data_IF_682007056548
#
_entry.id   IF_682007056548
#
_cell.length_a   1.000
_cell.length_b   1.000
_cell.length_c   1.000
_cell.angle_alpha   90.00
_cell.angle_beta   90.00
_cell.angle_gamma   90.00
#
_symmetry.space_group_name_H-M   'P 1'
#
loop_
_entity.id
_entity.type
_entity.pdbx_description
1 polymer ?
#
# COMPACT_ATOMS: atom_id res chain seq x y z
N UNK A 1 -0.68 -18.15 11.33
CA UNK A 1 -1.45 -16.94 10.79
C UNK A 1 -1.84 -16.14 12.17
N UNK A 2 -1.62 -14.98 11.99
CA UNK A 2 -1.96 -14.19 13.41
C UNK A 2 -4.11 -14.02 13.04
N UNK A 3 -4.04 -13.51 14.52
CA UNK A 3 -5.65 -12.99 14.26
C UNK A 3 -6.68 -12.20 13.40
N UNK A 4 -5.67 -10.97 12.77
CA UNK A 4 -6.18 -10.57 11.67
C UNK A 4 -6.60 -11.13 10.39
N UNK A 5 -5.33 -11.93 10.16
CA UNK A 5 -4.90 -12.47 8.89
C UNK A 5 -6.58 -13.87 8.77
N UNK A 6 -6.47 -14.35 10.35
CA UNK A 6 -7.75 -15.62 10.11
C UNK A 6 -9.25 -14.79 9.95
N UNK A 7 -9.33 -13.36 10.75
CA UNK A 7 -10.32 -12.70 10.34
C UNK A 7 -10.50 -12.62 8.78
N UNK A 8 -9.37 -12.04 8.17
CA UNK A 8 -9.62 -11.41 7.06
C UNK A 8 -10.02 -12.81 6.12
N UNK A 9 -9.50 -13.99 6.23
CA UNK A 9 -9.42 -14.91 5.44
C UNK A 9 -11.19 -15.57 5.87
N UNK A 10 -11.29 -15.17 6.75
CA UNK A 10 -12.37 -15.79 7.03
C UNK A 10 -14.07 -14.79 6.95
N UNK A 11 -13.71 -13.33 6.62
CA UNK A 11 -14.78 -13.00 6.85
C UNK A 11 -15.61 -12.69 5.24
N UNK A 12 -16.29 -12.90 4.70
CA UNK A 12 -16.96 -12.80 3.71
C UNK A 12 -17.22 -11.21 3.29
N UNK A 13 -18.00 -10.15 3.83
CA UNK A 13 -17.60 -9.30 3.84
C UNK A 13 -16.41 -8.80 2.96
N UNK A 14 -15.55 -9.11 4.31
CA UNK A 14 -13.84 -8.08 3.73
C UNK A 14 -13.53 -8.80 2.39
N UNK A 15 -13.56 -10.01 1.99
CA UNK A 15 -13.23 -10.82 0.91
C UNK A 15 -14.37 -10.29 -0.42
N UNK A 16 -15.54 -10.46 -0.28
CA UNK A 16 -16.55 -9.88 -0.95
C UNK A 16 -15.91 -8.23 -1.57
N UNK A 17 -15.56 -7.24 -0.05
CA UNK A 17 -14.87 -5.89 -0.75
C UNK A 17 -13.85 -6.31 -1.91
N UNK A 18 -12.93 -6.73 -0.99
CA UNK A 18 -11.55 -6.76 -1.51
C UNK A 18 -12.01 -7.82 -3.04
N UNK A 19 -12.56 -8.60 -3.52
CA UNK A 19 -13.05 -8.78 -4.79
C UNK A 19 -13.25 -7.87 -5.43
N UNK A 20 -14.34 -7.57 -5.19
CA UNK A 20 -15.06 -6.06 -5.93
C UNK A 20 -14.27 -5.10 -6.31
N UNK A 21 -13.11 -4.68 -5.78
CA UNK A 21 -11.84 -3.82 -6.13
C UNK A 21 -11.20 -4.17 -7.02
N UNK A 22 -10.95 -5.51 -6.68
CA UNK A 22 -9.77 -6.38 -8.02
C UNK A 22 -10.86 -6.44 -9.05
N UNK A 23 -11.77 -7.06 -9.29
CA UNK A 23 -12.84 -7.04 -10.23
C UNK A 23 -12.77 -6.00 -11.05
N UNK A 24 -12.75 -4.57 -10.40
CA UNK A 24 -13.21 -3.04 -10.77
C UNK A 24 -11.22 -2.62 -11.84
N UNK A 25 -10.45 -3.34 -10.78
CA UNK A 25 -9.11 -3.32 -11.49
C UNK A 25 -9.06 -4.04 -12.84
N UNK A 26 -9.62 -5.44 -12.90
CA UNK A 26 -9.66 -6.18 -14.58
C UNK A 26 -10.50 -5.60 -15.43
N UNK A 27 -11.62 -4.53 -15.11
CA UNK A 27 -12.50 -3.73 -16.37
C UNK A 27 -11.48 -2.92 -16.43
N UNK A 28 -10.41 -2.32 -15.30
CA UNK A 28 -9.55 -0.48 -15.70
C UNK A 28 -8.52 -1.35 -16.65
N UNK A 29 -8.10 -2.41 -16.53
CA UNK A 29 -7.14 -3.06 -17.59
C UNK A 29 -7.47 -3.01 -18.93
N UNK A 30 -8.18 -3.38 -19.20
CA UNK A 30 -9.58 -3.61 -20.30
C UNK A 30 -9.43 -2.26 -21.35
N UNK A 31 -10.20 -1.24 -20.67
CA UNK A 31 -10.24 0.17 -20.39
C UNK A 31 -8.11 0.34 -20.89
N UNK A 32 -7.64 0.32 -20.12
CA UNK A 32 -6.16 0.73 -20.22
C UNK A 32 -5.32 0.24 -21.59
N UNK A 33 -5.73 -1.38 -22.02
CA UNK A 33 -5.62 -1.78 -23.29
C UNK A 33 -5.83 -0.68 -24.14
N UNK A 34 -7.22 -0.32 -24.25
CA UNK A 34 -6.87 0.13 -25.48
C UNK A 34 -7.16 1.86 -25.69
N UNK A 35 -6.70 2.24 -24.57
CA UNK A 35 -6.30 3.85 -24.75
C UNK A 35 -4.75 3.66 -24.29
N UNK A 36 -3.85 2.79 -23.72
CA UNK A 36 -2.70 3.16 -23.83
C UNK A 36 -1.80 1.62 -23.96
N UNK A 37 -2.21 0.60 -24.72
CA UNK A 37 -1.81 -0.49 -24.91
C UNK A 37 -0.31 -0.56 -24.69
N UNK A 38 0.53 0.02 -24.77
CA UNK A 38 1.69 0.40 -24.37
C UNK A 38 2.40 1.25 -23.20
N UNK A 39 1.62 0.98 -22.40
CA UNK A 39 1.92 1.91 -21.40
C UNK A 39 2.80 0.36 -20.21
N UNK A 40 4.53 0.81 -20.11
CA UNK A 40 5.13 -0.18 -19.48
C UNK A 40 4.66 -0.26 -17.64
N UNK A 41 3.70 0.22 -17.13
CA UNK A 41 3.93 0.82 -15.86
C UNK A 41 2.73 -0.42 -15.67
N UNK A 42 2.41 -1.04 -16.25
CA UNK A 42 1.27 -2.01 -15.86
C UNK A 42 1.80 -3.46 -16.06
N UNK A 43 2.00 -4.12 -14.51
CA UNK A 43 3.07 -4.91 -14.55
C UNK A 43 2.87 -6.29 -13.38
N UNK A 44 3.17 -7.15 -13.11
CA UNK A 44 3.33 -8.43 -12.47
C UNK A 44 3.99 -9.25 -12.04
N UNK A 45 5.17 -9.85 -11.37
CA UNK A 45 5.75 -10.67 -11.08
C UNK A 45 4.97 -11.95 -10.84
N UNK A 46 3.97 -11.99 -10.45
CA UNK A 46 2.89 -13.04 -9.82
C UNK A 46 2.35 -13.81 -11.08
N UNK A 47 2.74 -15.18 -11.00
CA UNK A 47 1.99 -15.74 -12.08
C UNK A 47 0.71 -16.03 -12.20
N UNK A 48 0.25 -16.02 -11.25
CA UNK A 48 -1.57 -16.88 -11.26
C UNK A 48 -2.00 -15.13 -10.61
N UNK A 49 -1.82 -14.20 -11.33
CA UNK A 49 -2.07 -12.83 -10.37
C UNK A 49 -3.77 -12.72 -11.05
N UNK A 50 -4.48 -13.10 -11.55
CA UNK A 50 -5.53 -13.04 -12.25
C UNK A 50 -6.87 -13.91 -10.72
N UNK A 51 -6.17 -14.91 -10.22
CA UNK A 51 -6.78 -15.75 -9.43
C UNK A 51 -6.59 -15.28 -8.30
N UNK A 52 -5.42 -14.60 -8.13
CA UNK A 52 -4.94 -13.64 -6.58
C UNK A 52 -6.38 -13.07 -5.99
N UNK A 53 -6.52 -13.71 -4.88
CA UNK A 53 -7.38 -13.36 -3.41
C UNK A 53 -6.55 -12.38 -2.14
N UNK A 54 -6.98 -11.91 -2.16
CA UNK A 54 -6.94 -10.62 -0.82
C UNK A 54 -7.64 -11.22 0.53
N UNK A 55 -6.84 -12.48 0.81
CA UNK A 55 -7.85 -13.38 2.07
C UNK A 55 -6.48 -12.75 3.38
N UNK A 56 -5.72 -11.64 3.25
CA UNK A 56 -5.32 -11.39 3.94
C UNK A 56 -5.35 -10.20 4.55
N UNK A 57 -4.79 -8.96 5.53
CA UNK A 57 -4.92 -7.51 5.35
C UNK A 57 -3.81 -6.95 4.51
N UNK A 58 -4.58 -5.78 4.19
CA UNK A 58 -3.34 -4.96 3.46
C UNK A 58 -3.21 -3.37 4.43
N UNK A 59 -2.15 -3.21 3.87
CA UNK A 59 -1.82 -1.87 4.72
C UNK A 59 -1.28 -0.70 3.66
N UNK A 60 -1.82 0.38 4.27
CA UNK A 60 -1.16 1.85 3.40
C UNK A 60 -0.20 2.51 4.56
N UNK A 61 0.53 2.22 3.53
CA UNK A 61 2.13 3.42 3.88
C UNK A 61 1.93 4.74 3.93
N UNK A 62 1.14 5.17 4.88
CA UNK A 62 1.09 6.83 5.00
C UNK A 62 1.66 7.75 5.58
N UNK A 63 2.27 8.65 4.81
CA UNK A 63 3.02 9.78 4.75
C UNK A 63 3.00 10.58 6.52
N UNK A 64 3.50 11.31 6.87
CA UNK A 64 3.73 11.81 8.00
C UNK A 64 2.32 13.16 7.79
N UNK A 65 1.53 13.76 8.19
CA UNK A 65 0.87 14.29 7.95
C UNK A 65 -0.32 14.37 6.96
N UNK A 66 -0.64 12.93 6.29
CA UNK A 66 -1.07 12.54 5.29
C UNK A 66 -1.89 13.29 4.75
N UNK A 67 -1.72 13.93 3.59
CA UNK A 67 -3.00 14.89 2.84
C UNK A 67 -3.18 14.27 1.41
N UNK A 68 -4.27 15.15 0.73
CA UNK A 68 -4.62 14.43 -0.72
C UNK A 68 -3.33 14.74 -1.74
N UNK A 69 -2.53 15.66 -1.40
CA UNK A 69 -1.16 15.95 -2.38
C UNK A 69 0.13 14.92 -2.26
N UNK A 70 0.39 14.71 -0.63
CA UNK A 70 1.11 13.80 0.26
C UNK A 70 0.69 12.67 0.99
N UNK A 71 0.03 11.41 0.55
CA UNK A 71 -1.01 11.02 1.24
C UNK A 71 -0.26 9.68 1.51
N UNK A 72 1.05 9.02 0.34
CA UNK A 72 1.48 7.86 0.74
C UNK A 72 2.66 8.15 0.93
N UNK A 73 3.64 7.39 1.59
CA UNK A 73 5.06 7.66 1.64
C UNK A 73 5.56 7.25 0.11
N UNK A 74 6.31 7.88 -0.14
CA UNK A 74 6.89 7.50 -1.13
C UNK A 74 7.83 6.32 -1.92
N UNK A 75 7.71 5.98 -2.85
CA UNK A 75 8.01 5.15 -3.80
C UNK A 75 9.06 5.72 -5.22
N UNK A 76 10.21 5.05 -5.62
CA UNK A 76 10.22 5.10 -6.89
C UNK A 76 10.22 3.84 -7.92
N UNK A 77 9.99 3.54 -9.39
CA UNK A 77 10.32 2.92 -9.92
C UNK A 77 11.02 3.47 -11.06
N UNK A 78 12.05 2.39 -11.74
CA UNK A 78 13.10 2.89 -12.46
C UNK A 78 13.80 3.93 -12.48
N UNK A 79 13.30 4.46 -11.16
CA UNK A 79 14.47 5.91 -11.15
C UNK A 79 13.09 7.33 -11.30
N UNK A 80 11.83 6.93 -11.55
CA UNK A 80 11.05 7.81 -11.10
C UNK A 80 9.94 7.75 -9.94
N UNK A 81 9.92 8.96 -9.36
CA UNK A 81 8.91 9.12 -8.09
C UNK A 81 7.68 8.90 -9.17
N UNK A 82 7.43 8.22 -8.00
CA UNK A 82 5.40 7.47 -8.36
C UNK A 82 4.51 8.52 -7.40
N UNK A 83 3.37 8.89 -8.01
CA UNK A 83 2.56 9.50 -7.10
C UNK A 83 2.20 9.41 -5.99
N UNK A 84 2.01 9.91 -4.84
CA UNK A 84 1.93 9.90 -3.53
C UNK A 84 0.45 10.66 -2.96
N UNK A 85 -0.22 11.26 -4.34
CA UNK A 85 -2.08 11.97 -3.74
C UNK A 85 -2.73 11.06 -3.49
N UNK A 86 -4.15 11.52 -2.90
CA UNK A 86 -4.95 10.57 -3.29
C UNK A 86 -6.21 10.90 -3.61
N UNK A 87 -6.68 9.95 -4.22
CA UNK A 87 -7.76 10.12 -5.30
C UNK A 87 -8.50 8.40 -5.00
N UNK A 88 -9.82 8.81 -5.79
CA UNK A 88 -11.03 7.88 -5.97
C UNK A 88 -10.15 6.91 -7.31
N UNK A 89 -10.16 5.18 -6.84
CA UNK A 89 -9.19 4.18 -7.62
C UNK A 89 -7.93 4.34 -7.30
N UNK A 90 -7.31 5.41 -6.66
CA UNK A 90 -5.60 4.77 -6.26
C UNK A 90 -5.40 4.03 -5.15
N UNK A 91 -4.03 3.08 -5.10
CA UNK A 91 -4.19 2.53 -3.77
C UNK A 91 -2.80 3.02 -3.54
N UNK A 92 -1.90 2.55 -2.79
CA UNK A 92 -0.64 1.83 -2.25
C UNK A 92 -0.59 1.29 -1.09
N UNK A 93 -0.39 -0.18 -1.37
CA UNK A 93 -0.69 -1.05 -0.14
C UNK A 93 0.24 -2.29 0.12
N UNK A 94 1.27 -2.45 1.12
CA UNK A 94 1.55 -3.95 1.14
C UNK A 94 0.89 -4.71 2.21
N UNK A 95 0.97 -5.87 1.54
CA UNK A 95 0.24 -7.22 2.58
C UNK A 95 1.38 -8.24 2.90
N UNK A 96 0.94 -9.35 3.56
CA UNK A 96 1.71 -10.18 4.37
C UNK A 96 1.44 -11.77 3.31
N UNK A 97 0.93 -12.07 2.60
CA UNK A 97 0.78 -13.51 2.22
C UNK A 97 1.25 -14.49 2.65
N UNK A 98 0.17 -15.55 2.52
CA UNK A 98 1.01 -16.82 3.36
C UNK A 98 1.75 -17.56 3.13
N UNK A 99 2.18 -17.33 1.82
CA UNK A 99 3.43 -17.86 1.06
C UNK A 99 4.80 -16.99 1.75
N UNK A 100 4.86 -16.36 2.39
CA UNK A 100 6.04 -15.77 3.30
C UNK A 100 6.58 -14.79 2.79
N UNK A 101 5.91 -14.39 1.73
CA UNK A 101 6.49 -12.94 0.59
C UNK A 101 6.09 -12.08 0.91
N UNK A 102 6.38 -11.02 0.84
CA UNK A 102 5.92 -9.11 0.67
C UNK A 102 5.09 -8.74 -0.64
N UNK A 103 3.97 -8.62 -0.31
CA UNK A 103 3.18 -8.05 -1.75
C UNK A 103 3.23 -6.94 -1.55
N UNK A 104 3.16 -5.96 -2.83
CA UNK A 104 2.93 -4.78 -3.10
C UNK A 104 1.98 -4.33 -3.92
N UNK A 105 1.07 -3.99 -3.52
CA UNK A 105 -0.33 -3.79 -4.63
C UNK A 105 -0.48 -2.02 -4.51
N UNK A 106 -0.28 -1.76 -5.75
CA UNK A 106 0.19 -0.37 -5.80
C UNK A 106 -0.66 0.19 -7.18
N UNK A 107 -1.33 1.30 -7.53
CA UNK A 107 -1.98 1.90 -8.58
C UNK A 107 -2.68 3.30 -8.71
N UNK A 108 -2.49 4.12 -9.35
CA UNK A 108 -3.13 5.05 -9.75
C UNK A 108 -3.45 4.93 -11.11
N UNK A 109 -4.99 5.65 -10.94
CA UNK A 109 -5.61 5.92 -12.33
C UNK A 109 -6.16 7.21 -12.69
N UNK A 110 -6.33 7.07 -14.44
CA UNK A 110 -7.14 8.76 -14.62
C UNK A 110 -8.06 8.50 -15.01
N UNK A 111 -8.97 9.37 -15.56
CA UNK A 111 -10.16 9.76 -15.83
C UNK A 111 -10.09 10.58 -16.87
N UNK A 112 -11.41 10.21 -18.17
CA UNK A 112 -11.94 11.41 -19.33
C UNK A 112 -12.42 12.43 -18.43
N UNK A 113 -11.56 13.54 -19.10
CA UNK A 113 -12.86 14.91 -18.94
C UNK A 113 -14.29 14.64 -19.16
N UNK A 114 -14.46 14.07 -20.23
CA UNK A 114 -15.97 14.27 -20.46
C UNK A 114 -16.45 12.39 -20.43
N UNK A 115 -15.91 11.84 -19.61
CA UNK A 115 -16.60 10.32 -19.42
C UNK A 115 -15.90 9.78 -18.23
N UNK A 116 -16.68 10.47 -16.85
CA UNK A 116 -16.21 10.32 -15.41
C UNK A 116 -15.97 9.24 -15.33
N UNK A 117 -16.72 8.11 -15.94
CA UNK A 117 -17.37 6.57 -15.69
C UNK A 117 -15.82 5.78 -16.30
N UNK A 118 -15.12 6.29 -17.20
CA UNK A 118 -14.26 5.61 -17.84
C UNK A 118 -12.88 5.94 -17.11
N UNK A 119 -12.06 4.77 -16.90
CA UNK A 119 -10.77 4.98 -16.08
C UNK A 119 -9.76 3.60 -16.58
N UNK A 120 -8.75 4.43 -16.73
CA UNK A 120 -7.86 3.93 -17.10
C UNK A 120 -6.61 3.71 -15.85
N UNK A 121 -5.31 3.12 -16.06
CA UNK A 121 -4.07 3.10 -15.20
C UNK A 121 -3.11 3.93 -15.69
N UNK A 122 -2.89 5.32 -14.81
CA UNK A 122 -1.80 5.82 -15.19
C UNK A 122 -0.21 4.70 -14.90
N UNK A 123 -1.09 3.61 -14.10
CA UNK A 123 0.29 3.20 -13.22
C UNK A 123 -0.73 1.96 -12.64
N UNK A 124 -0.01 0.28 -12.73
CA UNK A 124 -0.50 -0.30 -11.84
C UNK A 124 0.39 -2.03 -11.71
N UNK A 125 0.95 -2.02 -10.46
CA UNK A 125 2.03 -3.04 -9.89
C UNK A 125 1.43 -3.60 -8.82
N UNK A 126 1.16 -4.99 -9.55
CA UNK A 126 1.03 -6.52 -8.50
C UNK A 126 2.08 -7.02 -8.25
N UNK A 127 2.48 -6.92 -7.64
CA UNK A 127 3.98 -7.42 -7.13
C UNK A 127 4.28 -8.08 -5.67
N UNK A 128 5.05 -9.13 -5.95
CA UNK A 128 5.99 -9.48 -4.66
C UNK A 128 7.01 -9.93 -4.30
N UNK A 129 7.59 -9.94 -3.62
CA UNK A 129 9.24 -9.34 -2.75
C UNK A 129 9.59 -10.24 -1.83
N UNK A 130 10.70 -11.40 -2.44
CA UNK A 130 11.36 -12.40 -1.40
C UNK A 130 11.96 -11.60 -0.23
N UNK A 131 11.40 -11.87 1.17
CA UNK A 131 11.90 -11.43 2.15
C UNK A 131 13.62 -10.85 2.27
N UNK A 132 14.85 -12.07 2.02
CA UNK A 132 15.83 -11.38 1.22
C UNK A 132 15.97 -10.24 -0.05
N UNK A 133 15.24 -10.04 -0.49
CA UNK A 133 15.61 -9.12 -1.45
C UNK A 133 15.39 -7.44 -0.46
N UNK A 134 15.22 -7.69 0.28
CA UNK A 134 14.16 -6.51 1.23
C UNK A 134 15.39 -5.93 2.78
N UNK A 135 15.27 -5.10 3.07
CA UNK A 135 16.00 -4.61 4.53
C UNK A 135 14.41 -4.28 5.25
N UNK A 136 14.44 -5.21 6.11
CA UNK A 136 13.27 -5.23 7.31
C UNK A 136 14.24 -5.03 8.32
N UNK A 137 13.56 -4.19 9.25
CA UNK A 137 13.98 -3.45 10.73
C UNK A 137 12.58 -4.07 11.13
N UNK A 138 12.68 -4.96 12.77
CA UNK A 138 11.55 -5.10 13.45
C UNK A 138 11.89 -4.58 14.59
N UNK A 139 11.89 -3.40 15.53
CA UNK A 139 11.94 -2.44 16.78
C UNK A 139 11.11 -1.75 17.06
N UNK A 140 10.15 -2.73 17.38
CA UNK A 140 8.69 -1.61 17.89
C UNK A 140 9.24 -0.71 19.63
N UNK A 141 8.27 0.42 18.41
CA UNK A 141 7.33 0.55 17.92
C UNK A 141 7.76 1.37 16.07
N UNK A 142 8.82 0.89 15.74
CA UNK A 142 9.91 0.93 14.78
C UNK A 142 9.76 -0.01 13.59
N UNK A 143 8.77 -0.38 12.66
CA UNK A 143 8.98 -1.42 11.69
C UNK A 143 9.43 -0.17 10.40
N UNK A 144 9.98 -1.22 9.80
CA UNK A 144 10.77 -0.22 8.22
C UNK A 144 10.69 -1.80 7.36
N UNK A 145 9.99 -1.56 6.45
CA UNK A 145 10.60 -2.39 5.02
C UNK A 145 11.44 -1.24 3.89
N UNK A 146 12.49 -2.11 3.61
CA UNK A 146 13.18 -1.02 2.23
C UNK A 146 13.12 -1.98 1.24
N UNK A 147 12.90 -1.45 0.35
CA UNK A 147 13.77 -1.99 -1.57
C UNK A 147 14.44 -0.97 -1.60
N UNK A 148 15.91 -1.44 -1.84
CA UNK A 148 16.85 -0.78 -2.57
C UNK A 148 17.74 -1.31 -3.71
N UNK A 149 16.80 -0.39 -5.09
CA UNK A 149 17.02 -0.93 -6.51
C UNK A 149 16.76 -2.41 -7.04
N UNK A 150 15.61 -2.63 -6.04
CA UNK A 150 15.27 -4.36 -6.36
C UNK A 150 14.43 -4.40 -7.54
N UNK A 151 15.14 -5.22 -8.72
CA UNK A 151 14.97 -5.50 -9.63
C UNK A 151 13.78 -6.70 -9.90
N UNK A 152 12.84 -6.42 -10.55
CA UNK A 152 11.81 -7.58 -10.58
C UNK A 152 11.99 -7.99 -12.05
N UNK A 153 11.53 -8.93 -12.75
CA UNK A 153 11.19 -9.73 -13.85
C UNK A 153 9.61 -10.49 -13.66
N UNK A 154 8.83 -10.21 -14.79
CA UNK A 154 7.98 -10.69 -14.50
C UNK A 154 7.23 -10.48 -15.73
N UNK A 155 5.45 -9.76 -15.94
CA UNK A 155 4.85 -9.65 -17.07
C UNK A 155 4.32 -8.34 -17.79
N UNK A 156 4.66 -7.78 -18.41
CA UNK A 156 3.49 -6.58 -18.80
C UNK A 156 2.28 -7.29 -19.08
N UNK A 157 0.80 -6.47 -18.34
CA UNK A 157 -0.34 -6.91 -17.93
C UNK A 157 -1.04 -6.46 -19.57
N UNK A 158 -0.76 -5.57 -20.57
CA UNK A 158 -1.43 -5.18 -21.52
C UNK A 158 -1.05 -6.09 -23.13
N UNK A 159 0.28 -6.23 -22.58
CA UNK A 159 0.80 -7.05 -24.15
C UNK A 159 1.57 -8.31 -23.49
N UNK A 160 1.39 -8.69 -22.28
CA UNK A 160 1.94 -9.86 -22.01
C UNK A 160 2.84 -10.36 -22.43
N UNK A 161 3.93 -9.33 -22.84
CA UNK A 161 5.60 -9.79 -22.58
C UNK A 161 6.25 -9.54 -21.41
N UNK A 162 7.29 -10.44 -21.66
CA UNK A 162 8.06 -9.58 -20.21
C UNK A 162 8.45 -8.91 -19.97
N UNK A 163 8.68 -8.33 -19.06
CA UNK A 163 9.11 -7.00 -18.65
C UNK A 163 9.93 -7.42 -17.68
N UNK A 164 10.88 -5.70 -16.94
CA UNK A 164 11.50 -6.06 -15.88
C UNK A 164 11.13 -4.21 -15.40
N UNK A 165 11.55 -4.22 -13.61
CA UNK A 165 11.30 -2.84 -13.41
C UNK A 165 12.07 -3.25 -12.38
N UNK A 166 12.79 -1.63 -11.51
CA UNK A 166 13.55 -1.77 -10.32
C UNK A 166 12.52 -0.67 -9.43
N UNK A 167 12.36 -1.36 -8.24
CA UNK A 167 11.56 -0.75 -7.17
C UNK A 167 12.56 -0.38 -6.30
N UNK A 168 12.26 1.23 -5.84
CA UNK A 168 13.19 1.78 -4.66
C UNK A 168 12.27 2.53 -3.48
N UNK A 169 12.09 1.59 -2.21
CA UNK A 169 11.13 2.74 -1.37
C UNK A 169 11.83 2.36 0.43
N UNK A 170 11.14 3.39 0.96
CA UNK A 170 11.94 3.03 2.80
C UNK A 170 9.94 3.32 3.40
N UNK A 171 9.38 2.26 3.49
CA UNK A 171 7.90 2.62 3.85
C UNK A 171 8.45 1.72 5.51
N UNK A 172 8.17 3.20 6.29
CA UNK A 172 8.24 2.79 7.83
C UNK A 172 7.17 3.04 8.76
N UNK A 173 7.34 2.76 9.54
CA UNK A 173 5.92 3.06 10.77
C UNK A 173 6.56 3.43 11.98
N UNK A 174 6.30 4.50 12.56
CA UNK A 174 6.65 5.05 13.75
C UNK A 174 5.92 5.12 14.54
N UNK A 175 5.80 5.30 16.30
CA UNK A 175 4.75 4.98 16.86
C UNK A 175 4.00 6.20 17.01
N UNK A 176 3.08 5.91 16.78
CA UNK A 176 1.35 6.83 16.61
C UNK A 176 0.65 6.92 17.93
N UNK A 177 0.69 5.94 18.70
CA UNK A 177 0.04 6.82 20.01
C UNK A 177 -0.62 7.99 20.63
N UNK A 178 1.66 8.36 20.52
CA UNK A 178 1.61 10.19 20.87
C UNK A 178 1.50 10.67 20.11
N UNK A 179 1.57 10.24 18.74
CA UNK A 179 1.54 11.28 17.48
C UNK A 179 0.55 11.71 16.70
N UNK A 180 -0.34 11.00 17.21
CA UNK A 180 -2.07 11.31 16.53
C UNK A 180 -2.38 12.75 17.29
N UNK A 181 -2.88 13.95 16.69
CA UNK A 181 -3.44 15.12 16.71
C UNK A 181 -5.03 15.43 16.34
N UNK A 182 -6.03 16.05 16.80
CA UNK A 182 -7.18 16.07 16.61
C UNK A 182 -6.28 17.18 14.96
N UNK A 183 -7.31 16.82 14.42
CA UNK A 183 -7.47 17.60 12.82
C UNK A 183 -7.13 19.37 12.79
N UNK A 184 -8.50 19.47 13.68
CA UNK A 184 -8.35 21.00 14.24
C UNK A 184 -7.33 21.28 14.33
N UNK A 185 -6.45 20.91 15.77
CA UNK A 185 -5.16 21.43 16.06
C UNK A 185 -4.00 21.44 15.23
N UNK A 186 -4.13 19.98 14.21
CA UNK A 186 -3.48 20.31 13.07
C UNK A 186 -3.17 21.17 11.92
N UNK A 187 -4.28 21.44 11.91
CA UNK A 187 -4.47 22.67 10.69
C UNK A 187 -4.44 24.08 11.38
N UNK A 188 -3.72 24.09 13.03
CA UNK A 188 -3.42 25.08 13.15
C UNK A 188 -1.74 25.33 13.68
N UNK A 189 -1.48 24.03 13.64
CA UNK A 189 0.46 24.08 13.70
C UNK A 189 0.93 24.66 12.23
N UNK A 190 1.87 25.33 13.03
CA UNK A 190 3.10 25.91 12.57
C UNK A 190 3.90 25.04 10.95
N UNK A 191 4.01 24.05 11.44
CA UNK A 191 4.58 22.61 10.59
C UNK A 191 3.89 22.46 9.50
N UNK A 192 2.18 22.11 10.09
CA UNK A 192 1.05 22.46 8.82
C UNK A 192 0.88 23.34 8.12
N UNK A 193 1.05 24.52 8.37
CA UNK A 193 0.91 25.89 7.74
C UNK A 193 1.94 26.04 6.62
N UNK A 194 3.08 25.44 6.79
CA UNK A 194 4.32 25.49 6.34
C UNK A 194 4.41 23.98 5.00
N UNK A 195 3.33 23.11 5.72
CA UNK A 195 3.56 21.81 4.35
C UNK A 195 1.88 22.76 3.37
N UNK A 196 1.16 22.67 3.66
CA UNK A 196 -0.13 23.66 2.74
C UNK A 196 0.99 24.48 2.10
N UNK A 197 1.40 25.75 2.74
CA UNK A 197 2.20 26.60 1.65
C UNK A 197 3.09 26.20 0.58
N UNK A 198 3.47 24.99 0.57
CA UNK A 198 4.93 24.03 -0.21
C UNK A 198 3.83 23.25 -1.50
N UNK A 199 2.36 23.03 -1.09
CA UNK A 199 1.79 22.12 -1.85
C UNK A 199 0.70 22.74 -2.77
N UNK A 200 -0.07 23.52 -1.90
CA UNK A 200 -1.07 24.23 -2.77
C UNK A 200 -1.83 25.64 -2.04
N UNK A 201 -2.36 26.46 -3.30
CA UNK A 201 -3.48 27.62 -2.50
C UNK A 201 -4.50 27.08 -1.86
N UNK A 202 -3.86 27.38 -0.16
CA UNK A 202 -5.27 26.17 0.18
C UNK A 202 -6.98 27.07 0.18
N UNK A 203 -7.19 26.25 -1.08
CA UNK A 203 -9.02 26.64 -1.23
C UNK A 203 -9.88 25.91 -0.10
N UNK A 204 -10.71 26.41 -0.06
CA UNK A 204 -11.50 26.10 1.77
C UNK A 204 -12.15 24.56 0.99
N UNK A 205 -12.07 23.93 0.14
CA UNK A 205 -12.28 22.76 -0.23
C UNK A 205 -10.95 21.82 -0.08
N UNK A 206 -10.33 22.25 0.05
CA UNK A 206 -9.19 21.06 0.91
C UNK A 206 -9.13 21.30 2.42
N UNK A 207 -9.52 22.41 3.29
CA UNK A 207 -9.96 21.96 4.35
C UNK A 207 -11.30 21.31 4.43
N UNK A 208 -11.76 21.04 3.73
CA UNK A 208 -13.35 20.10 3.78
C UNK A 208 -13.15 18.65 3.38
N UNK A 209 -12.13 18.62 2.50
CA UNK A 209 -11.93 17.42 2.12
C UNK A 209 -10.92 16.86 2.99
N UNK A 210 -10.37 17.76 3.48
CA UNK A 210 -8.77 16.54 4.71
C UNK A 210 -10.29 16.11 6.04
N UNK A 211 -11.12 15.90 6.04
CA UNK A 211 -11.88 15.01 6.99
C UNK A 211 -11.64 14.18 6.96
N UNK A 212 -10.18 13.68 7.38
CA UNK A 212 -9.82 12.63 8.01
C UNK A 212 -10.37 11.36 8.10
N UNK A 213 -9.12 10.51 7.39
CA UNK A 213 -9.37 8.87 7.88
C UNK A 213 -9.87 8.24 9.34
N UNK A 214 -9.71 9.20 10.25
CA UNK A 214 -10.13 8.28 11.59
C UNK A 214 -10.40 9.69 12.05
N UNK A 215 -12.03 9.91 12.56
CA UNK A 215 -12.53 10.46 13.44
C UNK A 215 -12.19 11.68 14.30
N UNK A 216 -11.80 12.85 12.91
CA UNK A 216 -11.16 14.07 13.09
C UNK A 216 -9.80 13.64 13.88
N UNK A 217 -9.15 12.79 13.69
CA UNK A 217 -7.35 12.70 13.80
C UNK A 217 -6.75 12.97 12.71
N UNK A 218 -5.15 13.03 13.03
CA UNK A 218 -3.91 12.90 11.53
C UNK A 218 -3.16 12.69 12.65
N UNK A 219 -2.46 11.63 12.07
CA UNK A 219 -1.35 10.87 12.33
C UNK A 219 0.10 11.89 11.40
N UNK A 220 0.73 12.01 12.72
CA UNK A 220 2.05 13.36 12.35
C UNK A 220 3.14 12.60 12.26
N UNK A 221 3.44 11.01 12.00
CA UNK A 221 4.14 10.25 11.70
C UNK A 221 4.11 9.44 10.64
N UNK A 222 4.55 9.24 9.54
CA UNK A 222 4.67 8.17 8.84
C UNK A 222 4.45 6.82 9.21
N UNK A 223 3.26 6.47 8.99
CA UNK A 223 2.62 4.95 9.48
C UNK A 223 1.93 3.75 8.39
N UNK A 224 1.76 3.17 8.62
CA UNK A 224 0.94 1.69 8.21
C UNK A 224 -0.12 1.85 8.77
N UNK A 225 -0.98 2.06 7.98
CA UNK A 225 -2.60 2.01 8.23
C UNK A 225 -3.39 0.48 7.68
N UNK A 226 -4.49 0.09 8.21
CA UNK A 226 -4.89 -0.71 7.53
C UNK A 226 -5.85 -0.30 6.64
N UNK A 227 -5.88 -0.93 5.59
CA UNK A 227 -6.63 -0.63 4.06
C UNK A 227 -8.05 -0.37 4.35
N UNK A 228 -8.92 0.66 3.79
CA UNK A 228 -9.96 1.25 4.20
C UNK A 228 -11.14 0.17 4.11
N UNK A 229 -10.65 -0.48 3.35
CA UNK A 229 -12.30 -2.06 3.38
C UNK A 229 -12.17 -2.42 4.77
N UNK A 230 -10.77 -3.04 4.66
CA UNK A 230 -10.64 -3.66 6.35
C UNK A 230 -10.50 -2.54 7.77
N UNK A 231 -10.72 -1.25 7.11
CA UNK A 231 -11.15 -0.24 8.46
C UNK A 231 -12.37 -0.19 8.93
N UNK A 232 -13.03 -0.29 7.65
CA UNK A 232 -14.63 -0.10 7.92
C UNK A 232 -15.15 -1.55 9.01
N UNK A 233 -14.02 -2.33 8.93
CA UNK A 233 -14.78 -3.78 9.40
C UNK A 233 -14.07 -3.69 11.29
N UNK A 234 -13.24 -2.61 11.62
CA UNK A 234 -12.94 -2.16 12.94
C UNK A 234 -13.59 -2.70 14.06
N UNK A 235 -15.06 -2.62 14.31
CA UNK A 235 -16.11 -3.03 15.33
C UNK A 235 -15.90 -4.52 14.94
N UNK A 236 -16.77 -5.07 14.02
CA UNK A 236 -16.45 -6.74 14.06
C UNK A 236 -14.96 -7.31 14.21
N UNK A 237 -13.85 -6.49 13.64
CA UNK A 237 -12.67 -7.56 14.50
C UNK A 237 -12.00 -7.38 15.68
N UNK A 238 -13.32 -6.68 16.41
CA UNK A 238 -13.07 -6.31 17.89
C UNK A 238 -12.43 -4.89 18.48
N UNK A 239 -12.53 -4.24 17.56
CA UNK A 239 -11.97 -2.79 17.71
C UNK A 239 -13.42 -1.83 18.45
N UNK A 240 -12.85 -1.09 19.51
CA UNK A 240 -14.02 0.09 19.98
C UNK A 240 -14.55 1.29 18.53
N UNK A 241 -13.19 1.55 18.46
CA UNK A 241 -12.84 2.58 17.66
C UNK A 241 -12.01 2.39 15.80
N UNK A 242 -12.54 3.01 14.90
CA UNK A 242 -10.99 3.01 14.07
C UNK A 242 -10.14 3.30 14.48
N UNK A 243 -9.64 4.75 15.40
CA UNK A 243 -8.24 4.80 15.81
C UNK A 243 -8.06 3.85 17.26
N UNK A 244 -8.59 2.81 17.41
CA UNK A 244 -7.72 2.15 18.30
C UNK A 244 -7.47 0.98 17.33
N UNK A 245 -8.01 0.80 16.32
CA UNK A 245 -7.64 -0.41 15.27
C UNK A 245 -6.18 -0.02 14.66
N UNK A 246 -5.81 1.18 14.35
CA UNK A 246 -5.23 2.00 13.51
C UNK A 246 -3.72 1.87 15.15
N UNK A 247 -4.05 1.96 16.18
CA UNK A 247 -2.93 1.92 17.38
C UNK A 247 -2.24 0.33 17.49
N UNK A 248 -3.46 -0.45 16.91
CA UNK A 248 -2.94 -2.16 17.17
C UNK A 248 -2.39 -2.13 15.92
N UNK A 249 -1.91 -1.79 14.82
CA UNK A 249 -1.06 -2.42 13.71
C UNK A 249 0.23 -2.31 14.06
N UNK A 250 1.10 -2.20 15.10
CA UNK A 250 2.48 -2.25 15.73
C UNK A 250 2.36 -3.74 15.79
N UNK A 251 1.04 -4.64 16.64
CA UNK A 251 1.08 -5.64 17.24
C UNK A 251 1.31 -6.94 16.04
N UNK A 252 0.45 -6.32 15.35
CA UNK A 252 0.19 -7.20 13.87
C UNK A 252 1.71 -7.05 13.16
N UNK A 253 2.78 -6.15 13.13
CA UNK A 253 3.85 -5.64 11.88
C UNK A 253 4.66 -6.46 12.67
N UNK A 254 5.20 -6.55 14.37
CA UNK A 254 6.22 -7.66 15.01
C UNK A 254 5.79 -8.48 14.41
N UNK A 255 4.04 -9.28 14.54
CA UNK A 255 3.99 -10.65 14.11
C UNK A 255 4.74 -10.87 12.75
N UNK A 256 4.26 -10.36 11.90
CA UNK A 256 4.80 -10.71 10.75
C UNK A 256 6.12 -10.46 10.11
N UNK A 257 6.90 -9.16 10.36
CA UNK A 257 8.20 -8.78 10.04
C UNK A 257 9.06 -9.57 11.26
N UNK A 258 8.68 -10.35 12.35
CA UNK A 258 9.49 -10.93 13.01
C UNK A 258 9.76 -12.30 12.49
N UNK A 259 8.85 -12.54 11.81
CA UNK A 259 9.46 -14.28 10.47
C UNK A 259 9.66 -14.00 9.46
N UNK A 260 9.41 -12.48 8.60
CA UNK A 260 10.10 -12.50 7.65
C UNK A 260 11.47 -11.91 7.71
N UNK A 261 11.89 -11.65 8.91
CA UNK A 261 13.34 -11.56 9.20
C UNK A 261 14.11 -12.06 9.66
N UNK A 262 13.73 -13.63 9.87
CA UNK A 262 14.51 -14.49 10.38
C UNK A 262 14.54 -15.30 9.13
N UNK A 263 13.49 -15.42 8.23
CA UNK A 263 13.60 -15.76 6.49
C UNK A 263 14.49 -14.81 6.23
N UNK A 264 14.93 -13.33 6.00
CA UNK A 264 15.92 -12.45 5.36
C UNK A 264 17.31 -13.37 5.53
N UNK A 265 17.85 -13.37 6.82
CA UNK A 265 19.16 -13.87 7.99
C UNK A 265 19.49 -15.27 7.32
N UNK A 266 18.51 -16.54 6.54
CA UNK A 266 19.16 -17.53 6.46
C UNK A 266 20.19 -17.54 4.65
N UNK A 267 21.13 -17.76 5.11
CA UNK A 267 21.81 -17.56 3.70
C UNK A 267 21.58 -18.62 2.74
N UNK A 268 21.29 -18.33 1.64
CA UNK A 268 20.73 -19.10 0.11
C UNK A 268 21.66 -20.32 0.12
N UNK A 269 21.05 -21.94 0.76
CA UNK A 269 21.78 -22.68 0.88
C UNK A 269 22.00 -23.11 -0.37
N UNK A 270 23.67 -23.45 -0.70
CA UNK A 270 23.97 -23.20 -2.01
C UNK A 270 23.61 -24.71 -2.82
N UNK A 271 23.02 -24.48 -3.43
CA UNK A 271 22.50 -25.54 -4.55
C UNK A 271 23.86 -26.08 -5.03
N UNK A 272 24.10 -27.14 -3.99
CA UNK A 272 25.74 -27.89 -4.58
C UNK A 272 24.73 -28.43 -6.05
N UNK A 273 25.97 -28.17 -7.36
CA UNK A 273 25.40 -28.81 -8.39
C UNK A 273 25.30 -30.08 -8.28
N UNK A 274 24.33 -30.59 -8.55
CA UNK A 274 24.56 -31.97 -8.35
C UNK A 274 25.13 -33.39 -9.77
N UNK A 275 26.32 -33.58 -9.80
CA UNK A 275 26.76 -33.68 -10.68
C UNK A 275 26.02 -35.01 -11.19
N UNK A 276 25.78 -34.90 -12.47
CA UNK A 276 25.32 -35.90 -13.23
C UNK A 276 26.07 -35.80 -14.76
#
# INVERSE_FOLDING_TARGET
MCQLCRFAAANKEYLNNMDGIFAGDIDRLLVTKEKKPDNPSVFTNIENWATLRFDFPLFEPLAAFPNPKNYYQAMNVDGEKMRVDWASGWTRSIGFPPNGKILLYTKATERMPFNPEEEWFSYFFLVEFDPSELEIVCSPPRFIIRANEVKLRGTNLLTYMPAEHVFSFSFAHLATEKAAMRAEAATQSSFYKELIRRGAKPDAKVQEEMKSDFERYVVTTPHFAPHPQFMLLSKQVGFESRFEFQNAVPRFLEEHMRRLSEKSKKPAEAHSPSNV
#
